data_IF_028611392216
#
_entry.id   IF_028611392216
#
_cell.length_a   1.000
_cell.length_b   1.000
_cell.length_c   1.000
_cell.angle_alpha   90.00
_cell.angle_beta   90.00
_cell.angle_gamma   90.00
#
_symmetry.space_group_name_H-M   'P 1'
#
loop_
_entity.id
_entity.type
_entity.pdbx_description
1 polymer ?
#
# COMPACT_ATOMS: atom_id res chain seq x y z
N UNK A 1 -9.20 -28.41 10.90
CA UNK A 1 -9.82 -27.06 10.67
C UNK A 1 -9.25 -26.40 10.67
N UNK A 2 -9.07 -25.70 11.94
CA UNK A 2 -7.77 -24.59 12.11
C UNK A 2 -6.72 -24.38 11.85
N UNK A 3 -6.08 -25.64 11.79
CA UNK A 3 -4.41 -25.84 10.79
C UNK A 3 -4.61 -25.10 9.73
N UNK A 4 -6.04 -25.18 8.74
CA UNK A 4 -5.91 -25.45 7.60
C UNK A 4 -5.68 -23.25 7.22
N UNK A 5 -6.88 -22.80 8.02
CA UNK A 5 -6.97 -21.72 8.00
C UNK A 5 -5.49 -20.85 8.55
N UNK A 6 -4.76 -21.60 9.19
CA UNK A 6 -3.82 -20.95 9.74
C UNK A 6 -2.58 -21.17 8.65
N UNK A 7 -2.24 -22.39 7.61
CA UNK A 7 -1.57 -22.42 6.61
C UNK A 7 -1.89 -21.15 5.23
N UNK A 8 -3.06 -21.08 5.07
CA UNK A 8 -3.75 -20.11 4.40
C UNK A 8 -3.54 -18.92 4.56
N UNK A 9 -3.35 -18.64 5.71
CA UNK A 9 -3.43 -17.39 6.60
C UNK A 9 -1.67 -16.82 6.08
N UNK A 10 -1.17 -17.92 6.61
CA UNK A 10 0.56 -17.50 5.95
C UNK A 10 0.75 -17.67 4.98
N UNK A 11 0.43 -18.64 3.83
CA UNK A 11 0.36 -18.78 2.56
C UNK A 11 -0.01 -17.62 1.67
N UNK A 12 -0.95 -16.50 2.21
CA UNK A 12 -1.92 -14.81 1.86
C UNK A 12 -1.02 -14.13 2.32
N UNK A 13 -0.24 -14.74 3.56
CA UNK A 13 0.77 -13.24 3.94
C UNK A 13 2.10 -13.38 3.03
N UNK A 14 2.41 -14.34 2.86
CA UNK A 14 3.25 -14.62 2.01
C UNK A 14 3.52 -14.14 0.66
N UNK A 15 2.78 -14.06 0.03
CA UNK A 15 1.94 -13.32 -1.24
C UNK A 15 2.34 -12.17 -0.95
N UNK A 16 1.46 -11.63 -0.29
CA UNK A 16 1.29 -10.21 0.25
C UNK A 16 2.69 -9.62 0.23
N UNK A 17 3.98 -10.43 1.21
CA UNK A 17 5.26 -9.42 1.17
C UNK A 17 5.71 -9.43 -0.15
N UNK A 18 5.81 -10.67 -0.87
CA UNK A 18 6.40 -10.92 -1.55
C UNK A 18 5.91 -9.99 -3.19
N UNK A 19 4.48 -10.06 -3.39
CA UNK A 19 3.72 -8.79 -3.92
C UNK A 19 4.19 -7.56 -3.68
N UNK A 20 4.48 -6.60 -2.58
CA UNK A 20 4.88 -6.08 -2.30
C UNK A 20 5.85 -5.68 -2.36
N UNK A 21 7.44 -6.07 -2.32
CA UNK A 21 8.56 -6.30 -2.81
C UNK A 21 8.73 -6.00 -4.02
N UNK A 22 8.04 -7.27 -4.91
CA UNK A 22 7.91 -6.88 -6.42
C UNK A 22 7.25 -5.68 -6.62
N UNK A 23 6.28 -4.95 -6.46
CA UNK A 23 6.01 -3.43 -6.62
C UNK A 23 7.12 -2.65 -6.34
N UNK A 24 7.21 -2.60 -4.98
CA UNK A 24 8.28 -1.79 -4.60
C UNK A 24 9.94 -1.89 -5.40
N UNK A 25 10.49 -2.94 -5.70
CA UNK A 25 11.72 -3.46 -6.77
C UNK A 25 10.77 -2.53 -8.20
N UNK A 26 10.45 -2.82 -8.65
CA UNK A 26 9.96 -2.94 -10.01
C UNK A 26 9.37 -0.82 -10.31
N UNK A 27 8.41 -0.17 -9.30
CA UNK A 27 8.59 1.11 -9.21
C UNK A 27 9.92 1.86 -9.01
N UNK A 28 11.00 1.24 -8.13
CA UNK A 28 11.60 2.01 -7.92
C UNK A 28 12.88 2.04 -9.16
N UNK A 29 12.80 1.19 -10.11
CA UNK A 29 13.23 0.54 -11.32
C UNK A 29 12.55 1.70 -12.49
N UNK A 30 11.62 1.70 -12.89
CA UNK A 30 10.56 2.44 -13.11
C UNK A 30 10.81 3.82 -13.30
N UNK A 31 11.38 4.16 -12.02
CA UNK A 31 11.33 5.90 -11.78
C UNK A 31 12.37 6.40 -11.52
N UNK A 32 13.40 5.19 -11.72
CA UNK A 32 14.68 5.41 -11.96
C UNK A 32 15.13 5.62 -13.45
N UNK A 33 14.58 4.53 -14.61
CA UNK A 33 14.49 4.81 -15.66
C UNK A 33 14.32 6.08 -16.44
N UNK A 34 12.91 6.60 -16.05
CA UNK A 34 12.22 7.64 -15.96
C UNK A 34 12.96 9.18 -15.44
N UNK A 35 13.60 9.35 -14.46
CA UNK A 35 14.71 10.39 -13.68
C UNK A 35 15.94 10.19 -15.10
N UNK A 36 16.83 8.96 -15.38
CA UNK A 36 17.79 9.12 -16.44
C UNK A 36 17.16 9.95 -17.48
N UNK A 37 15.84 9.16 -18.37
CA UNK A 37 15.85 9.31 -19.63
C UNK A 37 14.97 11.05 -19.29
N UNK A 38 14.48 11.77 -18.27
CA UNK A 38 14.38 13.46 -17.98
C UNK A 38 15.73 14.02 -18.05
N UNK A 39 16.84 13.22 -17.30
CA UNK A 39 18.06 14.18 -17.34
C UNK A 39 18.62 14.43 -18.25
N UNK A 40 18.73 13.05 -19.46
CA UNK A 40 19.29 13.17 -20.55
C UNK A 40 18.71 13.67 -21.86
N UNK A 41 17.81 13.97 -21.42
CA UNK A 41 16.71 14.72 -22.58
C UNK A 41 16.68 16.31 -21.92
N UNK A 42 16.78 16.10 -20.74
CA UNK A 42 17.50 17.70 -20.23
C UNK A 42 18.91 18.42 -21.03
N UNK A 43 19.03 17.51 -21.50
CA UNK A 43 20.79 17.94 -22.32
C UNK A 43 20.58 17.53 -23.67
N UNK A 44 19.54 18.06 -24.28
CA UNK A 44 19.30 17.62 -25.75
C UNK A 44 19.53 16.52 -26.17
N UNK A 45 19.68 15.25 -25.58
CA UNK A 45 19.78 14.10 -26.38
C UNK A 45 18.51 13.45 -26.72
N UNK A 46 18.41 13.82 -28.31
CA UNK A 46 17.53 13.11 -29.27
C UNK A 46 16.50 11.47 -29.11
N UNK A 47 17.80 10.20 -28.41
CA UNK A 47 17.06 9.11 -28.15
C UNK A 47 16.22 9.25 -26.69
N UNK A 48 16.69 10.03 -25.77
CA UNK A 48 15.97 10.33 -24.18
C UNK A 48 14.67 10.59 -24.85
N UNK A 49 14.34 11.65 -25.61
CA UNK A 49 13.76 12.55 -25.41
C UNK A 49 12.09 11.34 -26.42
N UNK A 50 13.12 10.83 -27.40
CA UNK A 50 12.26 9.80 -28.09
C UNK A 50 11.36 8.32 -27.22
N UNK A 51 12.42 8.27 -26.15
CA UNK A 51 12.26 7.17 -25.02
C UNK A 51 11.26 7.76 -24.33
N UNK A 52 11.13 9.41 -23.81
CA UNK A 52 10.20 9.43 -22.98
C UNK A 52 8.77 9.47 -23.15
N UNK A 53 8.44 9.29 -24.78
CA UNK A 53 6.90 9.22 -25.23
C UNK A 53 6.52 7.45 -25.05
N UNK A 54 7.45 6.54 -24.85
CA UNK A 54 7.19 5.15 -24.54
C UNK A 54 6.99 5.67 -23.17
N UNK A 55 7.44 6.29 -22.19
CA UNK A 55 7.31 5.94 -20.80
C UNK A 55 6.37 6.41 -19.86
N UNK A 56 5.29 7.05 -20.86
CA UNK A 56 3.86 7.76 -20.57
C UNK A 56 3.37 6.92 -19.39
N UNK A 57 3.18 5.67 -19.27
CA UNK A 57 2.61 4.67 -18.27
C UNK A 57 3.38 4.51 -16.99
N UNK A 58 4.41 5.04 -16.91
CA UNK A 58 5.04 4.64 -15.55
C UNK A 58 4.66 5.50 -14.55
N UNK A 59 4.02 7.28 -14.73
CA UNK A 59 3.61 8.04 -13.71
C UNK A 59 2.29 7.25 -13.23
N UNK A 60 1.33 7.13 -14.28
CA UNK A 60 0.25 6.00 -13.73
C UNK A 60 0.33 4.85 -12.51
N UNK A 61 1.47 4.14 -13.36
CA UNK A 61 1.95 2.95 -12.62
C UNK A 61 2.56 3.09 -11.27
N UNK A 62 3.09 4.38 -10.97
CA UNK A 62 3.67 4.68 -9.60
C UNK A 62 2.69 5.10 -9.09
N UNK A 63 2.20 5.89 -9.56
CA UNK A 63 0.78 6.20 -8.34
C UNK A 63 -0.25 5.58 -7.98
N UNK A 64 -0.75 4.56 -9.02
CA UNK A 64 -1.49 2.99 -8.49
C UNK A 64 -0.79 2.65 -7.35
N UNK A 65 0.59 2.26 -7.67
CA UNK A 65 1.78 1.09 -7.21
C UNK A 65 1.94 2.13 -5.60
N UNK A 66 1.64 3.19 -5.31
CA UNK A 66 1.77 3.61 -4.09
C UNK A 66 0.67 3.41 -3.85
N UNK A 67 -0.63 2.82 -4.21
CA UNK A 67 -2.03 2.51 -3.42
C UNK A 67 -1.85 0.83 -2.70
N UNK A 68 -0.74 0.20 -3.94
CA UNK A 68 -1.05 -1.39 -3.95
C UNK A 68 0.21 -1.04 -2.25
N UNK A 69 1.48 -0.67 -3.01
CA UNK A 69 1.82 -0.83 -1.27
C UNK A 69 1.07 -0.44 -0.24
N UNK A 70 0.87 0.96 -0.17
CA UNK A 70 -0.09 1.14 1.12
C UNK A 70 -0.80 0.24 1.62
N UNK A 71 -1.90 -0.34 0.88
CA UNK A 71 -2.90 -1.59 1.06
C UNK A 71 -2.10 -2.86 1.46
N UNK A 72 -0.71 -3.69 0.62
CA UNK A 72 -0.40 -4.34 1.30
C UNK A 72 0.42 -4.55 2.57
N UNK A 73 1.12 -3.43 3.06
CA UNK A 73 1.74 -3.21 4.11
C UNK A 73 0.65 -2.88 5.17
N UNK A 74 -0.20 -2.09 4.69
CA UNK A 74 -1.17 -2.16 6.19
C UNK A 74 -1.60 -3.48 6.67
N UNK A 75 -1.95 -4.23 5.50
CA UNK A 75 -2.44 -5.47 5.44
C UNK A 75 -1.59 -6.42 6.19
N UNK A 76 -0.43 -6.42 6.29
CA UNK A 76 0.63 -7.33 6.55
C UNK A 76 0.91 -6.82 8.23
N UNK A 77 0.58 -5.23 8.39
CA UNK A 77 1.24 -4.61 9.99
C UNK A 77 -0.14 -5.24 10.49
N UNK A 78 -1.01 -5.56 10.53
CA UNK A 78 -2.87 -5.72 10.94
C UNK A 78 -1.96 -7.29 11.35
N UNK A 79 -1.42 -7.93 10.37
CA UNK A 79 -1.31 -9.53 10.86
C UNK A 79 -0.49 -9.75 11.89
N UNK A 80 0.76 -8.62 11.96
CA UNK A 80 1.97 -8.79 13.00
C UNK A 80 1.46 -7.72 14.19
N UNK A 81 0.33 -7.24 14.12
CA UNK A 81 -0.38 -6.42 15.23
C UNK A 81 0.87 -4.93 15.72
N UNK A 82 1.62 -5.06 14.90
CA UNK A 82 2.55 -3.65 14.95
C UNK A 82 1.85 -3.10 14.23
N UNK A 83 0.42 -2.16 15.33
CA UNK A 83 -0.11 -1.34 14.76
C UNK A 83 0.80 0.54 15.98
N UNK A 84 0.78 1.53 15.28
CA UNK A 84 1.52 1.96 16.19
C UNK A 84 0.45 2.49 17.24
N UNK A 85 0.41 1.85 18.04
CA UNK A 85 -0.62 2.62 19.42
C UNK A 85 -0.33 3.80 20.28
N UNK A 86 -0.34 4.63 19.81
CA UNK A 86 0.02 5.52 20.93
C UNK A 86 -1.33 5.59 21.32
N UNK A 87 -0.96 4.55 22.50
CA UNK A 87 -1.72 3.74 23.18
C UNK A 87 -1.16 3.95 24.88
N UNK A 88 -1.46 4.97 25.38
CA UNK A 88 -1.12 5.61 26.71
C UNK A 88 -1.61 5.28 27.80
N UNK A 89 -3.43 4.49 27.52
CA UNK A 89 -4.36 3.83 28.35
C UNK A 89 -3.85 2.76 28.42
N UNK A 90 -3.46 1.61 27.94
CA UNK A 90 -2.57 0.32 28.12
C UNK A 90 -1.31 -0.09 28.65
N UNK A 91 -0.73 1.25 29.03
CA UNK A 91 0.37 1.36 30.10
C UNK A 91 -0.16 1.73 31.53
N UNK A 92 -1.03 1.44 32.14
CA UNK A 92 -1.61 1.87 33.28
C UNK A 92 -2.89 0.80 33.32
N UNK A 93 -2.95 0.28 32.58
CA UNK A 93 -3.93 -0.71 32.83
C UNK A 93 -3.88 -2.35 33.17
N UNK A 94 -4.87 -2.80 33.83
CA UNK A 94 -4.87 -3.92 34.34
C UNK A 94 -4.61 -5.28 32.99
N UNK A 95 -4.26 -6.46 33.01
CA UNK A 95 -3.81 -7.21 31.88
C UNK A 95 -4.97 -7.67 31.12
N UNK A 96 -6.56 -7.94 31.83
CA UNK A 96 -7.96 -8.36 31.54
C UNK A 96 -8.40 -6.69 30.64
N UNK A 97 -8.73 -5.34 31.05
CA UNK A 97 -8.79 -4.03 30.61
C UNK A 97 -7.94 -4.44 29.16
N UNK A 98 -6.45 -4.53 29.12
CA UNK A 98 -5.71 -4.47 28.18
C UNK A 98 -6.47 -5.30 26.73
N UNK A 99 -6.70 -6.37 27.04
CA UNK A 99 -7.24 -7.88 25.99
C UNK A 99 -8.37 -7.11 25.33
N UNK A 100 -9.69 -6.51 26.65
CA UNK A 100 -10.92 -6.07 26.12
C UNK A 100 -10.72 -5.08 25.37
N UNK A 101 -10.00 -3.84 25.63
CA UNK A 101 -9.85 -2.59 24.95
C UNK A 101 -9.05 -3.42 23.34
N UNK A 102 -7.85 -4.09 23.32
CA UNK A 102 -7.85 -4.74 22.34
C UNK A 102 -8.90 -5.35 21.32
N UNK A 103 -9.60 -6.24 21.89
CA UNK A 103 -10.51 -6.83 21.36
C UNK A 103 -11.80 -5.31 20.71
N UNK A 104 -12.16 -4.52 21.47
CA UNK A 104 -13.11 -3.45 20.91
C UNK A 104 -12.71 -2.58 20.06
N UNK A 105 -11.27 -2.55 20.13
CA UNK A 105 -10.82 -1.63 19.06
C UNK A 105 -10.43 -2.04 17.52
N UNK A 106 -10.35 -3.91 18.04
CA UNK A 106 -10.29 -4.64 16.72
C UNK A 106 -11.45 -4.54 16.48
N UNK A 107 -12.92 -5.18 16.82
CA UNK A 107 -13.80 -5.00 16.22
C UNK A 107 -14.57 -3.41 15.42
N UNK A 108 -14.29 -2.51 16.38
CA UNK A 108 -14.35 -0.86 16.02
C UNK A 108 -13.71 -0.67 14.67
N UNK A 109 -12.36 -1.36 14.13
CA UNK A 109 -11.61 -1.17 13.31
C UNK A 109 -11.65 -1.88 11.72
N UNK A 110 -12.23 -3.20 12.62
CA UNK A 110 -13.20 -4.63 11.54
C UNK A 110 -13.94 -3.79 11.18
N UNK A 111 -15.03 -2.97 11.52
CA UNK A 111 -16.76 -2.51 11.35
C UNK A 111 -16.22 -1.45 10.34
N UNK A 112 -15.32 -0.33 10.54
CA UNK A 112 -14.75 0.80 10.00
C UNK A 112 -14.69 0.10 8.22
N UNK A 113 -13.55 -1.04 8.79
CA UNK A 113 -13.09 -1.33 7.31
C UNK A 113 -13.99 -2.13 6.44
N UNK A 114 -15.04 -2.97 6.88
CA UNK A 114 -15.86 -3.21 6.09
C UNK A 114 -16.97 -2.24 5.60
N UNK A 115 -17.22 -1.19 6.02
CA UNK A 115 -17.97 0.19 5.49
C UNK A 115 -17.20 0.29 4.78
N UNK A 116 -15.69 0.43 4.64
CA UNK A 116 -15.09 1.43 3.45
C UNK A 116 -14.64 0.13 2.59
N UNK A 117 -14.99 -1.04 2.54
CA UNK A 117 -14.92 -1.99 1.59
C UNK A 117 -16.11 -2.26 0.68
N UNK A 118 -17.20 -1.74 1.56
CA UNK A 118 -18.38 -1.61 1.12
C UNK A 118 -18.68 -0.44 -0.05
N UNK A 119 -17.99 0.97 0.47
CA UNK A 119 -17.86 2.27 0.10
C UNK A 119 -16.83 2.44 -1.27
N UNK A 120 -16.04 1.90 -1.12
CA UNK A 120 -15.15 1.74 -2.14
C UNK A 120 -15.07 0.97 -3.14
N UNK A 121 -15.85 -0.28 -2.59
CA UNK A 121 -16.60 -1.27 -4.08
C UNK A 121 -17.80 -0.78 -5.05
N UNK A 122 -18.64 0.32 -4.42
CA UNK A 122 -19.37 1.21 -5.21
C UNK A 122 -19.02 2.35 -6.02
N UNK A 123 -18.21 3.15 -5.34
CA UNK A 123 -16.95 4.24 -5.77
C UNK A 123 -16.41 3.70 -7.10
N UNK A 124 -16.13 2.30 -7.34
CA UNK A 124 -14.85 1.38 -7.96
C UNK A 124 -16.02 1.10 -8.92
N UNK A 125 -16.91 0.51 -9.12
CA UNK A 125 -18.09 0.24 -9.95
C UNK A 125 -18.29 1.70 -10.74
N UNK A 126 -18.93 2.44 -10.29
CA UNK A 126 -19.40 3.40 -10.84
C UNK A 126 -17.97 4.38 -11.82
N UNK A 127 -17.30 4.17 -11.78
CA UNK A 127 -15.78 4.75 -11.88
C UNK A 127 -14.63 4.05 -13.27
N UNK A 128 -15.26 2.34 -12.97
CA UNK A 128 -15.06 1.13 -13.88
C UNK A 128 -15.93 1.46 -14.89
N UNK A 129 -17.08 1.75 -14.76
CA UNK A 129 -18.43 2.22 -15.80
C UNK A 129 -17.91 2.82 -16.61
N UNK A 130 -17.52 3.81 -16.51
CA UNK A 130 -17.43 5.27 -17.38
C UNK A 130 -15.98 5.22 -18.72
N UNK A 131 -17.29 4.53 -19.47
CA UNK A 131 -16.14 4.55 -21.00
C UNK A 131 -15.89 5.87 -21.03
N UNK A 132 -14.38 6.00 -21.28
CA UNK A 132 -13.75 7.05 -22.00
C UNK A 132 -13.43 6.89 -23.25
N UNK A 133 -13.89 8.44 -24.19
CA UNK A 133 -14.16 8.87 -25.39
C UNK A 133 -12.98 8.03 -26.34
N UNK A 134 -11.31 7.45 -25.97
CA UNK A 134 -10.39 6.90 -26.61
C UNK A 134 -10.94 5.36 -26.61
N UNK A 135 -11.67 4.70 -25.93
CA UNK A 135 -11.82 3.31 -26.10
C UNK A 135 -13.37 2.97 -26.78
N UNK A 136 -13.96 3.92 -27.26
CA UNK A 136 -15.50 3.97 -27.42
C UNK A 136 -15.40 3.99 -28.84
N UNK A 137 -16.06 3.38 -29.58
CA UNK A 137 -16.03 2.69 -30.94
C UNK A 137 -17.38 3.22 -31.68
N UNK A 138 -17.43 3.83 -32.58
CA UNK A 138 -19.19 4.10 -33.18
C UNK A 138 -19.68 2.56 -33.72
N UNK A 139 -20.67 1.86 -34.05
CA UNK A 139 -20.87 0.78 -34.61
C UNK A 139 -22.15 1.29 -35.03
N UNK A 140 -23.19 0.06 -35.86
CA UNK A 140 -24.25 0.62 -36.29
C UNK A 140 -25.30 0.50 -35.36
N UNK A 141 -24.91 0.34 -34.29
CA UNK A 141 -26.53 0.62 -32.94
C UNK A 141 -25.74 0.88 -31.90
N UNK A 142 -24.90 1.99 -32.14
CA UNK A 142 -24.42 3.19 -31.16
C UNK A 142 -23.13 2.67 -30.65
N UNK A 143 -22.40 3.90 -29.85
CA UNK A 143 -21.33 3.53 -29.28
C UNK A 143 -21.17 1.86 -28.50
N UNK A 144 -20.06 1.10 -28.87
CA UNK A 144 -19.33 0.21 -28.49
C UNK A 144 -17.74 0.25 -27.53
N UNK A 145 -17.49 -0.74 -26.73
CA UNK A 145 -16.39 -0.65 -26.29
C UNK A 145 -15.41 -0.97 -27.51
N UNK A 146 -14.16 -0.66 -27.47
CA UNK A 146 -13.44 -1.46 -28.89
C UNK A 146 -13.13 -2.90 -28.30
N UNK A 147 -13.01 -3.61 -27.43
CA UNK A 147 -12.61 -4.96 -27.21
C UNK A 147 -14.12 -5.77 -28.33
N UNK A 148 -15.08 -4.74 -28.22
CA UNK A 148 -16.49 -5.56 -28.80
C UNK A 148 -16.59 -5.15 -29.58
N UNK A 149 -16.20 -3.96 -30.75
CA UNK A 149 -15.99 -3.55 -31.81
C UNK A 149 -15.45 -4.66 -33.16
N UNK A 150 -15.67 -4.79 -34.20
CA UNK A 150 -15.28 -5.29 -35.53
C UNK A 150 -13.99 -4.90 -35.57
N UNK A 151 -13.39 -5.67 -36.69
CA UNK A 151 -11.87 -5.13 -37.53
C UNK A 151 -12.11 -4.05 -38.35
N UNK A 152 -13.04 -3.91 -39.02
CA UNK A 152 -13.58 -2.36 -39.59
C UNK A 152 -13.45 -1.45 -38.73
N UNK A 153 -14.34 -1.60 -38.02
CA UNK A 153 -14.64 0.24 -37.23
C UNK A 153 -13.06 0.17 -35.98
N UNK A 154 -12.68 -0.75 -35.83
CA UNK A 154 -11.15 -0.45 -35.29
C UNK A 154 -10.34 -0.16 -36.47
N UNK A 155 -9.99 -0.50 -37.70
CA UNK A 155 -9.40 0.41 -38.80
C UNK A 155 -9.72 1.79 -38.80
N UNK A 156 -10.91 2.18 -39.26
CA UNK A 156 -11.55 3.19 -39.10
C UNK A 156 -11.50 4.20 -38.28
N UNK A 157 -11.08 3.48 -36.56
CA UNK A 157 -11.17 4.39 -35.44
C UNK A 157 -9.49 4.32 -35.23
N UNK A 158 -8.45 4.11 -36.22
CA UNK A 158 -6.90 4.15 -35.91
C UNK A 158 -6.72 3.59 -34.27
N UNK A 159 -7.08 2.91 -34.10
CA UNK A 159 -6.65 2.75 -32.52
C UNK A 159 -5.81 0.82 -32.61
N UNK A 160 -4.78 1.47 -31.39
CA UNK A 160 -3.93 0.15 -31.39
C UNK A 160 -4.83 -0.73 -30.52
N UNK A 161 -4.83 -1.84 -30.60
CA UNK A 161 -5.33 -2.87 -29.63
C UNK A 161 -4.42 -3.67 -28.23
N UNK A 162 -4.65 -3.63 -27.45
CA UNK A 162 -4.32 -3.94 -26.20
C UNK A 162 -4.68 -5.71 -25.95
N UNK A 163 -4.35 -6.34 -27.02
CA UNK A 163 -4.99 -7.61 -26.77
C UNK A 163 -5.27 -8.44 -25.30
N UNK A 164 -4.19 -7.97 -24.34
CA UNK A 164 -4.05 -8.59 -23.48
C UNK A 164 -5.46 -8.10 -22.59
N UNK A 165 -5.53 -6.83 -22.78
CA UNK A 165 -6.61 -6.02 -21.80
C UNK A 165 -8.04 -6.56 -21.98
N UNK A 166 -8.62 -7.16 -23.39
CA UNK A 166 -9.98 -7.46 -23.66
C UNK A 166 -10.17 -8.89 -23.05
N UNK A 167 -8.98 -9.52 -22.96
CA UNK A 167 -8.98 -11.21 -22.04
C UNK A 167 -9.54 -10.69 -20.96
N UNK A 168 -8.82 -9.91 -19.95
CA UNK A 168 -9.08 -9.83 -18.59
C UNK A 168 -10.41 -8.85 -18.45
N UNK A 169 -11.06 -7.97 -19.48
CA UNK A 169 -12.05 -7.11 -19.16
C UNK A 169 -13.43 -7.96 -19.33
N UNK A 170 -12.66 -9.64 -20.50
CA UNK A 170 -14.21 -10.24 -20.40
C UNK A 170 -14.23 -11.44 -18.95
N UNK A 171 -12.57 -11.59 -18.76
CA UNK A 171 -12.91 -12.26 -17.16
C UNK A 171 -13.62 -11.56 -16.65
N UNK A 172 -13.39 -10.36 -16.13
CA UNK A 172 -13.71 -9.84 -15.01
C UNK A 172 -15.52 -9.66 -15.22
N UNK A 173 -15.76 -8.63 -16.84
CA UNK A 173 -17.66 -9.06 -16.67
C UNK A 173 -17.88 -10.63 -16.36
N UNK A 174 -17.46 -11.17 -16.91
CA UNK A 174 -18.07 -12.35 -16.33
C UNK A 174 -18.48 -12.70 -14.80
N UNK A 175 -17.73 -11.87 -14.31
CA UNK A 175 -17.98 -12.26 -12.57
C UNK A 175 -18.68 -10.84 -12.02
N UNK A 176 -19.28 -10.15 -12.82
CA UNK A 176 -20.21 -8.92 -12.61
C UNK A 176 -19.72 -7.50 -12.49
N UNK A 177 -18.03 -7.50 -12.40
CA UNK A 177 -17.52 -6.49 -12.77
C UNK A 177 -17.48 -5.84 -14.28
N UNK A 178 -17.86 -4.65 -14.51
CA UNK A 178 -17.60 -4.00 -15.52
C UNK A 178 -16.35 -3.36 -15.42
N UNK A 179 -15.96 -3.45 -16.17
CA UNK A 179 -14.46 -2.59 -16.46
C UNK A 179 -13.85 -2.22 -17.97
N UNK A 180 -13.67 -0.79 -17.80
CA UNK A 180 -13.76 -0.21 -18.95
C UNK A 180 -12.39 -0.02 -19.57
N UNK A 181 -11.18 0.59 -18.59
CA UNK A 181 -9.96 0.71 -18.91
C UNK A 181 -9.42 -0.06 -17.63
N UNK A 182 -7.82 -0.57 -18.15
CA UNK A 182 -6.62 -1.34 -17.16
C UNK A 182 -6.63 -0.17 -16.17
N UNK A 183 -7.60 0.92 -16.21
CA UNK A 183 -6.43 1.87 -14.99
C UNK A 183 -7.57 1.42 -13.84
N UNK A 184 -8.85 1.07 -14.13
CA UNK A 184 -10.05 1.43 -13.03
C UNK A 184 -9.51 -0.38 -12.46
N UNK A 185 -9.08 -0.97 -13.48
CA UNK A 185 -9.03 -2.84 -12.81
C UNK A 185 -7.93 -2.58 -11.66
N UNK A 186 -7.08 -1.77 -11.86
CA UNK A 186 -5.94 -1.23 -11.00
C UNK A 186 -6.70 -0.97 -9.47
N UNK A 187 -7.52 -0.18 -9.63
CA UNK A 187 -8.19 0.24 -8.22
C UNK A 187 -8.59 -0.90 -7.33
N UNK A 188 -9.11 -2.10 -8.06
CA UNK A 188 -9.87 -2.90 -7.34
C UNK A 188 -9.43 -3.64 -6.14
N UNK A 189 -8.24 -3.37 -6.36
CA UNK A 189 -7.76 -3.72 -4.94
C UNK A 189 -7.93 -3.37 -3.71
N UNK A 190 -8.62 -1.81 -3.77
CA UNK A 190 -9.06 -1.19 -2.90
C UNK A 190 -9.79 -1.74 -1.70
N UNK A 191 -11.37 -2.08 -2.33
CA UNK A 191 -11.76 -2.79 -2.04
C UNK A 191 -12.11 -3.90 -1.26
N UNK A 192 -11.31 -4.71 -1.74
CA UNK A 192 -10.07 -6.19 -1.87
C UNK A 192 -9.72 -6.57 -0.64
N UNK A 193 -8.79 -5.49 -0.47
CA UNK A 193 -7.71 -5.36 0.90
C UNK A 193 -8.30 -4.59 1.89
N UNK A 194 -9.01 -4.05 1.95
CA UNK A 194 -10.36 -3.51 2.88
C UNK A 194 -11.29 -4.43 3.93
N UNK A 195 -11.50 -5.43 2.74
CA UNK A 195 -12.15 -6.28 3.23
C UNK A 195 -11.69 -7.57 3.77
N UNK A 196 -10.12 -7.87 3.25
CA UNK A 196 -9.12 -8.71 3.79
C UNK A 196 -8.64 -8.37 4.99
N UNK A 197 -8.37 -6.89 5.29
CA UNK A 197 -8.37 -6.10 6.72
C UNK A 197 -9.19 -6.25 7.83
N UNK A 198 -10.82 -6.51 7.41
CA UNK A 198 -11.91 -6.57 8.09
C UNK A 198 -11.87 -8.40 8.42
N UNK A 199 -11.55 -8.99 7.84
CA UNK A 199 -11.62 -9.77 8.28
C UNK A 199 -10.66 -10.61 9.33
N UNK A 200 -8.96 -9.76 8.86
CA UNK A 200 -8.45 -10.38 10.14
C UNK A 200 -8.33 -9.34 11.11
N UNK A 201 -8.62 -8.17 11.01
CA UNK A 201 -8.93 -7.42 12.21
C UNK A 201 -9.95 -8.38 13.01
N UNK A 202 -10.89 -9.08 12.57
CA UNK A 202 -12.23 -9.39 13.69
C UNK A 202 -11.78 -10.79 13.90
N UNK A 203 -11.34 -11.39 13.62
CA UNK A 203 -10.44 -12.62 13.45
C UNK A 203 -9.09 -12.09 15.22
N UNK A 204 -8.55 -11.43 15.11
CA UNK A 204 -8.24 -11.10 15.45
C UNK A 204 -8.66 -10.55 17.12
N UNK A 205 -9.81 -9.58 16.80
CA UNK A 205 -10.75 -9.43 18.16
C UNK A 205 -11.79 -10.36 18.70
N UNK A 206 -12.08 -11.81 17.85
CA UNK A 206 -12.41 -12.59 18.25
C UNK A 206 -11.34 -13.71 19.18
N UNK A 207 -10.23 -13.91 18.39
CA UNK A 207 -9.24 -14.41 19.59
C UNK A 207 -9.16 -13.68 20.89
N UNK A 208 -8.86 -12.39 20.55
CA UNK A 208 -8.59 -12.14 22.07
C UNK A 208 -10.27 -12.38 23.24
N UNK A 209 -11.27 -12.10 22.81
CA UNK A 209 -11.99 -12.14 23.68
C UNK A 209 -12.16 -13.77 23.85
N UNK A 210 -11.94 -14.71 22.82
CA UNK A 210 -11.67 -16.04 23.30
C UNK A 210 -10.66 -16.33 24.52
N UNK A 211 -9.46 -15.73 24.32
CA UNK A 211 -8.47 -15.86 25.51
C UNK A 211 -9.39 -15.36 27.12
N UNK A 212 -10.33 -13.90 26.90
CA UNK A 212 -10.99 -13.84 28.14
C UNK A 212 -11.73 -14.91 28.70
N UNK A 213 -12.54 -14.95 27.47
CA UNK A 213 -13.75 -16.30 28.46
C UNK A 213 -13.31 -17.50 28.68
N UNK A 214 -12.17 -18.34 27.89
CA UNK A 214 -11.31 -19.26 28.70
C UNK A 214 -10.58 -19.29 29.83
N UNK A 215 -10.24 -17.67 30.13
CA UNK A 215 -9.27 -17.57 31.23
C UNK A 215 -7.94 -17.47 31.53
N UNK A 216 -7.35 -18.00 30.12
CA UNK A 216 -5.88 -18.27 29.52
C UNK A 216 -5.23 -16.46 29.22
N UNK A 217 -5.55 -16.18 30.67
CA UNK A 217 -4.43 -15.10 30.24
C UNK A 217 -3.36 -14.79 30.87
N UNK A 218 -2.27 -15.40 29.90
CA UNK A 218 -0.79 -16.04 29.84
C UNK A 218 0.12 -14.73 29.81
N UNK A 219 1.37 -14.87 30.22
CA UNK A 219 2.00 -13.58 30.63
C UNK A 219 2.86 -13.41 29.35
N UNK A 220 2.55 -14.03 28.09
CA UNK A 220 2.74 -13.58 26.95
C UNK A 220 2.01 -12.50 25.92
N UNK A 221 1.36 -11.98 26.52
CA UNK A 221 0.28 -10.60 26.39
C UNK A 221 1.16 -9.39 26.63
N UNK A 222 2.03 -9.31 27.67
CA UNK A 222 3.19 -8.78 28.74
C UNK A 222 3.42 -7.91 27.04
N UNK A 223 3.35 -6.64 26.47
CA UNK A 223 4.01 -5.84 25.43
C UNK A 223 5.93 -5.81 25.63
N UNK A 224 6.30 -6.32 24.73
CA UNK A 224 8.21 -6.31 24.59
C UNK A 224 8.56 -5.14 25.57
N UNK A 225 8.89 -5.41 26.80
CA UNK A 225 9.55 -4.32 27.42
C UNK A 225 10.65 -3.89 26.28
N UNK A 226 10.21 -2.14 25.74
CA UNK A 226 11.47 -2.04 25.16
C UNK A 226 12.29 -1.45 26.57
N UNK A 227 13.19 -2.14 27.45
CA UNK A 227 14.15 -2.55 27.52
C UNK A 227 14.66 -1.51 26.26
N UNK A 228 15.45 -0.55 25.86
CA UNK A 228 16.67 0.04 25.44
C UNK A 228 17.51 -0.48 26.09
N UNK A 229 18.81 -1.26 25.68
CA UNK A 229 19.47 -2.06 26.18
C UNK A 229 20.40 -0.91 26.45
N UNK A 230 20.97 -0.55 27.69
CA UNK A 230 21.61 0.39 28.08
C UNK A 230 23.11 -0.37 27.46
N UNK A 231 23.48 0.51 26.42
CA UNK A 231 24.65 -0.28 25.82
C UNK A 231 25.34 0.13 27.28
N UNK A 232 26.46 -0.96 27.41
CA UNK A 232 27.65 -0.63 28.03
C UNK A 232 28.53 0.76 27.50
N UNK A 233 29.02 1.69 28.50
CA UNK A 233 29.54 3.06 28.21
C UNK A 233 30.70 2.09 27.34
N UNK A 234 31.02 2.14 26.29
CA UNK A 234 32.46 1.80 25.70
C UNK A 234 33.39 2.72 25.98
N UNK A 235 34.17 2.28 26.95
CA UNK A 235 35.57 2.83 27.17
C UNK A 235 36.35 3.99 26.59
N UNK A 236 35.99 4.01 24.88
CA UNK A 236 36.22 5.14 24.41
C UNK A 236 35.76 6.30 23.95
N UNK A 237 34.19 6.64 24.88
CA UNK A 237 33.62 7.70 24.66
C UNK A 237 34.83 9.22 25.43
N UNK A 238 35.19 8.63 26.53
CA UNK A 238 36.11 9.48 27.43
C UNK A 238 36.99 10.31 26.51
N UNK A 239 37.44 9.59 25.67
CA UNK A 239 38.37 10.31 24.99
C UNK A 239 38.30 11.56 24.09
N UNK A 240 36.56 11.80 23.63
CA UNK A 240 36.36 12.24 23.11
C UNK A 240 35.88 13.46 23.62
N UNK A 241 35.26 13.51 24.93
CA UNK A 241 34.80 14.21 25.86
C UNK A 241 36.17 15.42 25.61
N UNK A 242 37.20 14.73 26.45
CA UNK A 242 38.48 15.90 26.85
C UNK A 242 39.23 16.62 25.66
N UNK A 243 38.79 15.90 24.35
CA UNK A 243 39.19 16.99 23.18
C UNK A 243 38.74 17.83 22.56
N UNK A 244 37.51 18.12 23.63
CA UNK A 244 36.29 19.02 22.93
C UNK A 244 36.36 20.02 23.71
N UNK A 245 37.05 20.06 25.06
CA UNK A 245 37.00 20.61 26.26
C UNK A 245 38.46 21.49 25.90
N UNK A 246 39.60 21.75 24.95
CA UNK A 246 40.91 21.94 24.56
C UNK A 246 40.59 23.27 23.67
N UNK A 247 39.78 23.48 22.40
CA UNK A 247 39.87 24.59 21.96
C UNK A 247 39.32 25.98 22.44
N UNK A 248 40.30 26.58 22.47
CA UNK A 248 40.06 28.08 22.89
C UNK A 248 39.06 28.97 22.14
N UNK A 249 37.91 29.87 22.99
CA UNK A 249 36.60 30.26 22.14
C UNK A 249 37.26 32.05 21.28
N UNK A 250 36.58 32.12 20.56
CA UNK A 250 36.84 32.95 19.47
C UNK A 250 36.53 34.24 20.13
N UNK A 251 38.13 35.70 19.72
CA UNK A 251 37.94 36.55 20.04
C UNK A 251 36.37 37.04 19.12
N UNK A 252 35.60 37.96 20.31
CA UNK A 252 34.64 38.66 19.45
C UNK A 252 34.90 40.39 19.97
N UNK A 253 35.49 40.74 18.23
CA UNK A 253 35.37 41.91 18.17
C UNK A 253 34.53 42.58 18.06
N UNK A 254 34.18 43.38 18.94
CA UNK A 254 33.64 44.76 18.78
C UNK A 254 33.41 46.10 17.56
N UNK A 255 32.53 46.07 17.07
CA UNK A 255 32.68 47.22 15.91
C UNK A 255 31.90 48.36 16.89
N UNK A 256 32.44 49.35 17.11
CA UNK A 256 31.82 50.71 17.34
C UNK A 256 31.06 51.48 16.28
N UNK A 257 29.81 52.09 16.69
CA UNK A 257 29.27 53.04 16.06
C UNK A 257 30.28 54.14 15.51
N UNK A 258 30.16 54.73 13.73
CA UNK A 258 29.99 55.74 13.48
C UNK A 258 29.62 55.55 12.23
#
# INVERSE_FOLDING_TARGET
MLKHLERFDAGVARGESALATFFLVSMIAAASVQAICRNLAGMEIDWATASLEYLTWVDPFLQKGTLWLAFLGASLATREGRHIGIDVLPRIAPKKTKLLMRAAAGYGSALVSFYLARAFWAAVLVNADERPASMEVWGDSGALHVCDATAQQIADAQLELPSIFCGIRSALAGIGVPVETGEAALQLIVPVMFLMIAVRLFANASGAVLKLTTGQVGDDDEPPSHEIPRKPKEEGDAAQEAEAEAKPAPVVSTEEEE
#
